data_IF_549893424094
#
_entry.id   IF_549893424094
#
_cell.length_a   1.000
_cell.length_b   1.000
_cell.length_c   1.000
_cell.angle_alpha   90.00
_cell.angle_beta   90.00
_cell.angle_gamma   90.00
#
_symmetry.space_group_name_H-M   'P 1'
#
loop_
_entity.id
_entity.type
_entity.pdbx_description
1 polymer ?
#
# COMPACT_ATOMS: atom_id res chain seq x y z
N UNK A 1 -0.27 -13.80 -8.35
CA UNK A 1 1.00 -14.04 -9.14
C UNK A 1 1.90 -12.64 -9.16
N UNK A 2 1.23 -11.64 -9.76
CA UNK A 2 2.63 -10.38 -9.72
C UNK A 2 2.38 -9.92 -8.49
N UNK A 3 1.41 -10.45 -7.24
CA UNK A 3 1.75 -9.63 -5.85
C UNK A 3 3.12 -10.09 -5.25
N UNK A 4 2.64 -11.75 -5.55
CA UNK A 4 3.89 -12.46 -4.80
C UNK A 4 5.28 -12.03 -5.27
N UNK A 5 5.45 -11.50 -6.87
CA UNK A 5 6.68 -11.60 -7.20
C UNK A 5 7.05 -10.36 -6.80
N UNK A 6 6.11 -9.07 -6.67
CA UNK A 6 6.42 -7.97 -6.41
C UNK A 6 7.27 -8.06 -4.34
N UNK A 7 6.32 -9.06 -3.76
CA UNK A 7 6.99 -8.75 -2.49
C UNK A 7 7.73 -9.68 -2.05
N UNK A 8 8.03 -10.94 -3.27
CA UNK A 8 9.46 -11.59 -3.21
C UNK A 8 11.00 -10.86 -2.90
N UNK A 9 11.31 -9.34 -3.73
CA UNK A 9 11.98 -8.68 -3.60
C UNK A 9 11.96 -7.78 -3.02
N UNK A 10 11.12 -6.65 -3.35
CA UNK A 10 10.95 -5.31 -2.71
C UNK A 10 11.14 -5.20 -1.28
N UNK A 11 10.80 -6.12 -0.39
CA UNK A 11 11.04 -5.67 1.19
C UNK A 11 12.46 -5.95 1.10
N UNK A 12 13.38 -6.33 0.81
CA UNK A 12 14.76 -6.91 0.74
C UNK A 12 15.56 -6.05 0.11
N UNK A 13 15.29 -4.79 -0.17
CA UNK A 13 16.12 -4.02 -1.14
C UNK A 13 16.52 -2.99 -0.26
N UNK A 14 16.37 -3.04 1.37
CA UNK A 14 17.52 -2.46 2.29
C UNK A 14 18.93 -3.40 2.38
N UNK A 15 18.71 -4.50 2.28
CA UNK A 15 19.72 -5.51 2.79
C UNK A 15 20.69 -5.38 1.12
N UNK A 16 20.30 -5.69 0.06
CA UNK A 16 20.35 -5.21 -1.12
C UNK A 16 21.51 -4.09 -1.30
N UNK A 17 20.75 -2.83 -0.71
CA UNK A 17 21.63 -1.86 -0.86
C UNK A 17 23.00 -2.11 0.17
N UNK A 18 23.21 -3.04 1.43
CA UNK A 18 24.15 -3.31 1.97
C UNK A 18 24.96 -4.57 1.07
N UNK A 19 24.09 -5.41 0.59
CA UNK A 19 25.63 -6.69 0.20
C UNK A 19 26.14 -6.40 -1.23
N UNK A 20 25.19 -5.78 -2.23
CA UNK A 20 25.64 -5.74 -3.12
C UNK A 20 26.38 -4.33 -3.80
N UNK A 21 25.49 -3.19 -3.28
CA UNK A 21 25.60 -1.72 -3.19
C UNK A 21 27.14 -1.52 -2.62
N UNK A 22 27.09 -1.90 -0.79
CA UNK A 22 28.17 -1.73 -0.18
C UNK A 22 27.91 -0.02 0.11
N UNK A 23 26.48 0.06 0.60
CA UNK A 23 25.96 1.21 1.39
C UNK A 23 26.19 1.55 2.70
N UNK A 24 27.23 2.38 3.22
CA UNK A 24 27.61 2.25 5.02
C UNK A 24 26.56 2.40 5.51
N UNK A 25 25.95 2.25 6.51
CA UNK A 25 24.64 2.05 7.50
C UNK A 25 24.25 3.39 7.92
N UNK A 26 24.74 4.52 8.20
CA UNK A 26 24.97 5.35 8.07
C UNK A 26 24.05 6.20 7.13
N UNK A 27 24.35 5.54 5.99
CA UNK A 27 23.73 6.30 4.26
C UNK A 27 22.29 5.30 3.84
N UNK A 28 22.17 4.28 4.80
CA UNK A 28 21.50 3.50 4.08
C UNK A 28 19.71 3.88 4.28
N UNK A 29 19.80 4.43 5.46
CA UNK A 29 18.43 4.38 5.81
C UNK A 29 17.48 5.37 4.80
N UNK A 30 18.53 6.69 4.36
CA UNK A 30 18.49 7.44 3.26
C UNK A 30 18.39 7.71 2.16
N UNK A 31 19.25 6.49 1.65
CA UNK A 31 18.81 5.79 0.01
C UNK A 31 17.78 4.55 0.21
N UNK A 32 17.19 3.83 1.22
CA UNK A 32 16.34 3.55 1.38
C UNK A 32 15.09 4.47 0.71
N UNK A 33 14.83 5.71 1.20
CA UNK A 33 14.01 6.25 1.59
C UNK A 33 13.93 7.32 0.08
N UNK A 34 15.06 7.59 -0.70
CA UNK A 34 15.04 8.11 -1.60
C UNK A 34 14.37 7.01 -2.51
N UNK A 35 14.69 6.04 -2.91
CA UNK A 35 14.36 4.74 -3.81
C UNK A 35 12.80 4.73 -3.41
N UNK A 36 12.08 4.77 -1.95
CA UNK A 36 10.90 4.38 -1.77
C UNK A 36 9.86 5.79 -2.68
N UNK A 37 10.49 6.96 -1.93
CA UNK A 37 9.95 8.30 -2.92
C UNK A 37 9.83 8.31 -4.04
N UNK A 38 11.57 8.15 -5.02
CA UNK A 38 11.23 8.08 -6.15
C UNK A 38 9.92 6.75 -7.06
N UNK A 39 10.10 5.72 -6.13
CA UNK A 39 9.00 4.97 -6.62
C UNK A 39 7.34 4.83 -6.85
N UNK A 40 6.98 6.00 -5.24
CA UNK A 40 5.84 6.16 -5.04
C UNK A 40 5.55 7.57 -6.24
N UNK A 41 6.57 8.29 -6.39
CA UNK A 41 6.24 9.81 -7.13
C UNK A 41 5.99 9.29 -8.39
N UNK A 42 7.04 8.40 -8.88
CA UNK A 42 6.95 7.78 -10.55
C UNK A 42 5.75 7.32 -10.28
N UNK A 43 4.75 6.30 -9.37
CA UNK A 43 3.83 5.26 -9.58
C UNK A 43 2.42 6.64 -9.55
N UNK A 44 2.68 7.82 -9.08
CA UNK A 44 1.58 8.75 -8.99
C UNK A 44 1.65 9.41 -10.14
N UNK A 45 2.82 9.81 -10.82
CA UNK A 45 2.33 10.34 -12.07
C UNK A 45 2.04 9.66 -13.19
N UNK A 46 1.98 8.36 -13.30
CA UNK A 46 1.69 7.09 -13.80
C UNK A 46 0.96 6.83 -13.97
N UNK A 47 0.20 6.32 -12.54
CA UNK A 47 -1.36 6.56 -12.09
C UNK A 47 -2.33 7.73 -13.32
N UNK A 48 -2.00 8.54 -13.27
CA UNK A 48 -2.65 9.88 -13.63
C UNK A 48 -2.57 9.31 -15.64
N UNK A 49 -1.38 9.40 -15.77
CA UNK A 49 -1.03 9.02 -17.01
C UNK A 49 -1.93 7.83 -17.73
N UNK A 50 -1.59 6.36 -16.96
CA UNK A 50 -1.92 5.57 -17.44
C UNK A 50 -3.22 5.17 -17.57
N UNK A 51 -3.90 6.16 -16.68
CA UNK A 51 -5.64 5.82 -16.58
C UNK A 51 -6.37 6.67 -17.24
N UNK A 52 -5.73 7.83 -18.46
CA UNK A 52 -6.59 8.56 -19.21
C UNK A 52 -5.91 6.69 -20.61
N UNK A 53 -5.08 6.45 -20.72
CA UNK A 53 -4.95 5.90 -21.75
C UNK A 53 -5.47 4.58 -21.81
N UNK A 54 -5.88 4.31 -20.45
CA UNK A 54 -6.85 2.44 -19.82
C UNK A 54 -8.26 2.77 -20.72
N UNK A 55 -8.61 3.77 -20.25
CA UNK A 55 -9.81 4.77 -20.81
C UNK A 55 -10.01 4.42 -22.70
N UNK A 56 -9.19 4.54 -23.05
CA UNK A 56 -8.72 4.38 -24.33
C UNK A 56 -8.83 3.01 -25.14
N UNK A 57 -7.97 2.72 -24.37
CA UNK A 57 -7.48 0.55 -25.05
C UNK A 57 -7.85 -0.14 -23.83
N UNK A 58 -8.60 -0.09 -22.99
CA UNK A 58 -8.90 -0.99 -22.54
C UNK A 58 -7.92 -1.68 -20.96
N UNK A 59 -8.39 -2.01 -19.85
CA UNK A 59 -8.14 -2.98 -19.08
C UNK A 59 -6.75 -3.77 -18.96
N UNK A 60 -6.99 -4.71 -19.96
CA UNK A 60 -6.32 -5.83 -20.47
C UNK A 60 -4.48 -5.28 -20.79
N UNK A 61 -4.73 -4.21 -21.75
CA UNK A 61 -3.60 -3.89 -22.18
C UNK A 61 -3.04 -3.18 -21.33
N UNK A 62 -3.52 -2.64 -20.37
CA UNK A 62 -2.90 -1.61 -19.23
C UNK A 62 -2.22 -2.96 -17.96
N UNK A 63 -2.85 -4.19 -18.22
CA UNK A 63 -2.73 -5.02 -16.96
C UNK A 63 -1.14 -5.72 -17.97
N UNK A 64 -1.01 -6.01 -18.88
CA UNK A 64 0.03 -6.75 -19.70
C UNK A 64 0.79 -5.91 -19.62
N UNK A 65 0.68 -4.37 -20.19
CA UNK A 65 1.69 -3.66 -20.36
C UNK A 65 2.62 -3.54 -18.94
N UNK A 66 2.11 -3.57 -17.87
CA UNK A 66 2.71 -3.03 -16.31
C UNK A 66 3.56 -4.61 -15.95
N UNK A 67 2.65 -5.78 -16.53
CA UNK A 67 3.46 -6.95 -16.44
C UNK A 67 4.67 -7.34 -17.31
N UNK A 68 4.44 -6.98 -18.57
CA UNK A 68 5.64 -7.39 -19.21
C UNK A 68 7.33 -6.40 -18.66
N UNK A 69 6.93 -4.82 -18.20
CA UNK A 69 7.67 -4.11 -17.90
C UNK A 69 8.14 -4.48 -16.80
N UNK A 70 7.85 -5.11 -15.45
CA UNK A 70 8.02 -5.60 -14.63
C UNK A 70 8.75 -6.86 -14.78
N UNK A 71 8.33 -7.64 -15.70
CA UNK A 71 9.17 -9.14 -15.79
C UNK A 71 10.59 -8.42 -16.57
N UNK A 72 10.71 -7.51 -17.32
CA UNK A 72 12.33 -6.58 -17.95
C UNK A 72 12.70 -6.07 -16.75
N UNK A 73 12.37 -4.69 -16.13
CA UNK A 73 12.81 -4.08 -14.88
C UNK A 73 13.09 -4.57 -13.75
N UNK A 74 12.19 -5.66 -13.31
CA UNK A 74 12.71 -6.54 -12.00
C UNK A 74 13.94 -7.10 -11.69
N UNK A 75 14.33 -7.99 -13.25
CA UNK A 75 15.80 -8.62 -13.23
C UNK A 75 16.65 -7.37 -13.17
N UNK A 76 16.63 -6.23 -14.00
CA UNK A 76 18.01 -4.77 -14.36
C UNK A 76 17.76 -4.49 -13.17
N UNK A 77 17.24 -4.54 -12.08
CA UNK A 77 17.28 -3.73 -10.93
C UNK A 77 18.44 -4.60 -10.02
N UNK A 78 18.42 -5.59 -10.04
CA UNK A 78 19.53 -6.82 -9.58
C UNK A 78 20.97 -6.57 -10.23
N UNK A 79 21.30 -6.20 -11.25
CA UNK A 79 22.03 -6.28 -12.13
C UNK A 79 22.45 -4.50 -11.91
N UNK A 80 22.24 -3.63 -11.59
CA UNK A 80 22.36 -2.17 -10.95
C UNK A 80 23.76 -1.98 -10.41
N UNK A 81 24.61 -1.58 -11.19
CA UNK A 81 25.89 -1.24 -10.67
C UNK A 81 26.12 -0.40 -9.90
N UNK A 82 25.22 0.61 -9.44
CA UNK A 82 25.35 1.25 -8.10
C UNK A 82 23.94 2.16 -7.88
N UNK A 83 23.94 3.30 -7.11
CA UNK A 83 22.62 3.34 -6.38
C UNK A 83 21.58 4.31 -7.30
N UNK A 84 22.81 5.39 -8.47
CA UNK A 84 22.37 5.90 -8.85
C UNK A 84 21.53 5.57 -10.26
N UNK A 85 22.16 4.12 -10.85
CA UNK A 85 21.36 3.19 -11.98
C UNK A 85 20.43 2.65 -11.33
N UNK A 86 20.36 2.03 -10.23
CA UNK A 86 19.34 1.28 -9.45
C UNK A 86 18.06 2.30 -9.24
N UNK A 87 18.11 3.87 -8.73
CA UNK A 87 17.06 4.35 -8.54
C UNK A 87 16.76 4.98 -10.04
N UNK A 88 17.19 5.30 -10.96
CA UNK A 88 16.58 5.12 -12.29
C UNK A 88 16.21 3.94 -13.11
N UNK A 89 16.46 3.35 -13.14
CA UNK A 89 15.63 1.91 -13.15
C UNK A 89 14.68 1.62 -12.09
N UNK A 90 14.41 2.03 -11.07
CA UNK A 90 13.34 1.84 -10.25
C UNK A 90 12.17 3.04 -10.90
N UNK A 91 12.96 4.15 -10.90
CA UNK A 91 12.10 5.06 -11.41
C UNK A 91 10.97 4.97 -12.63
N UNK A 92 11.95 4.56 -13.38
CA UNK A 92 10.97 3.33 -14.61
C UNK A 92 10.14 2.38 -14.45
N UNK A 93 10.68 1.77 -13.71
CA UNK A 93 9.81 0.16 -13.48
C UNK A 93 8.62 0.84 -13.16
N UNK A 94 8.57 1.89 -12.04
CA UNK A 94 7.36 2.16 -11.46
C UNK A 94 6.68 3.01 -12.13
N UNK A 95 7.04 3.81 -12.97
CA UNK A 95 6.43 4.57 -14.30
C UNK A 95 5.06 3.34 -15.07
N UNK A 96 5.64 2.56 -15.07
CA UNK A 96 5.05 1.07 -16.14
C UNK A 96 4.45 0.10 -15.40
N UNK A 97 4.48 0.47 -13.70
CA UNK A 97 4.18 -0.45 -13.48
C UNK A 97 2.72 -0.39 -12.71
N UNK A 98 1.65 -0.75 -12.02
CA UNK A 98 0.27 -0.68 -11.52
C UNK A 98 -0.61 -1.88 -12.11
N UNK A 99 -0.55 -2.85 -11.58
CA UNK A 99 -1.45 -4.11 -12.04
C UNK A 99 -2.75 -4.18 -11.40
N UNK A 100 -2.68 -3.89 -10.07
CA UNK A 100 -4.01 -4.15 -9.30
C UNK A 100 -4.93 -3.63 -9.57
N UNK A 101 -5.50 -1.96 -10.13
CA UNK A 101 -6.41 -1.37 -10.99
C UNK A 101 -7.20 -1.73 -12.14
N UNK A 102 -5.81 -2.38 -12.80
CA UNK A 102 -6.22 -2.50 -14.46
C UNK A 102 -6.86 -3.93 -14.05
N UNK A 103 -6.88 -4.96 -12.85
CA UNK A 103 -6.93 -5.76 -12.77
C UNK A 103 -8.20 -5.99 -12.05
N UNK A 104 -8.55 -5.30 -11.52
CA UNK A 104 -10.14 -4.67 -10.51
C UNK A 104 -10.83 -4.53 -11.41
N UNK A 105 -10.48 -3.65 -12.74
CA UNK A 105 -11.39 -2.48 -13.91
C UNK A 105 -11.97 -3.66 -14.56
N UNK A 106 -10.76 -4.77 -15.34
CA UNK A 106 -11.09 -6.16 -16.04
C UNK A 106 -12.03 -6.79 -15.37
N UNK A 107 -11.54 -7.17 -14.31
CA UNK A 107 -12.53 -8.10 -12.87
C UNK A 107 -13.77 -7.63 -13.33
N UNK A 108 -14.67 -6.29 -12.74
CA UNK A 108 -15.50 -5.78 -12.90
C UNK A 108 -16.34 -5.84 -13.99
N UNK A 109 -15.55 -5.12 -14.97
CA UNK A 109 -16.24 -5.67 -16.46
C UNK A 109 -16.40 -6.80 -17.21
N UNK A 110 -16.04 -7.93 -15.91
CA UNK A 110 -16.09 -9.13 -17.43
C UNK A 110 -16.93 -10.04 -16.01
N UNK A 111 -17.50 -9.53 -14.93
CA UNK A 111 -18.24 -10.32 -14.25
C UNK A 111 -19.65 -9.13 -13.72
N UNK A 112 -21.21 -10.41 -13.92
CA UNK A 112 -22.15 -9.70 -13.63
C UNK A 112 -22.74 -8.55 -12.38
N UNK A 113 -23.04 -7.48 -12.41
CA UNK A 113 -23.10 -6.58 -11.09
C UNK A 113 -23.41 -7.33 -9.86
N UNK A 114 -24.42 -7.88 -9.92
CA UNK A 114 -24.89 -9.42 -8.49
C UNK A 114 -23.24 -9.92 -7.90
N UNK A 115 -22.55 -10.21 -8.83
CA UNK A 115 -21.29 -10.98 -8.33
C UNK A 115 -20.14 -9.78 -8.09
N UNK A 116 -20.30 -8.45 -8.05
CA UNK A 116 -18.89 -7.42 -7.84
C UNK A 116 -18.33 -8.17 -6.71
N UNK A 117 -19.29 -8.24 -5.56
CA UNK A 117 -18.51 -8.27 -4.73
C UNK A 117 -17.49 -9.23 -4.16
N UNK A 118 -18.39 -10.59 -4.53
CA UNK A 118 -17.88 -11.90 -4.74
C UNK A 118 -16.64 -11.54 -5.49
N UNK A 119 -16.69 -11.07 -6.79
CA UNK A 119 -15.44 -11.26 -7.45
C UNK A 119 -14.21 -10.29 -6.77
N UNK A 120 -14.70 -9.10 -6.42
CA UNK A 120 -13.49 -8.30 -6.09
C UNK A 120 -13.17 -8.60 -4.39
N UNK A 121 -13.87 -9.29 -3.42
CA UNK A 121 -13.40 -9.85 -2.36
C UNK A 121 -12.36 -11.51 -2.86
N UNK A 122 -12.25 -12.19 -3.80
CA UNK A 122 -11.78 -12.93 -4.26
C UNK A 122 -10.15 -12.56 -4.73
N UNK A 123 -10.41 -11.67 -5.50
CA UNK A 123 -9.19 -10.90 -5.74
C UNK A 123 -8.44 -10.15 -4.66
N UNK A 124 -9.33 -9.80 -4.31
CA UNK A 124 -8.44 -9.16 -2.63
C UNK A 124 -7.62 -10.02 -1.29
N UNK A 125 -8.14 -11.67 -1.71
CA UNK A 125 -7.40 -12.12 -0.61
C UNK A 125 -6.80 -13.35 -1.30
N UNK A 126 -6.67 -13.66 -3.03
CA UNK A 126 -5.75 -13.53 -3.67
C UNK A 126 -4.29 -12.90 -3.74
N UNK A 127 -4.58 -11.50 -4.02
CA UNK A 127 -3.89 -10.55 -3.49
C UNK A 127 -2.54 -10.97 -2.28
N UNK A 128 -3.47 -10.79 -1.20
CA UNK A 128 -2.94 -10.78 -0.17
C UNK A 128 -2.59 -12.26 0.36
N UNK A 129 -2.97 -13.03 -0.10
CA UNK A 129 -2.29 -14.36 0.05
C UNK A 129 -0.95 -14.62 -0.95
N UNK A 130 -0.69 -13.98 -2.05
CA UNK A 130 0.12 -13.47 -3.16
C UNK A 130 1.04 -12.78 -2.66
N UNK A 131 0.62 -11.71 -1.44
CA UNK A 131 2.00 -10.65 -0.34
C UNK A 131 2.64 -11.97 0.89
N UNK A 132 1.34 -12.77 1.21
CA UNK A 132 2.09 -13.44 2.18
C UNK A 132 3.25 -14.16 1.57
N UNK A 133 2.96 -15.26 0.76
CA UNK A 133 3.71 -16.21 -0.32
C UNK A 133 4.93 -15.66 -0.77
N UNK A 134 4.71 -14.04 -1.25
CA UNK A 134 5.79 -13.46 -1.84
C UNK A 134 6.72 -13.31 -1.10
N UNK A 135 6.82 -12.62 0.40
CA UNK A 135 7.33 -12.38 1.51
C UNK A 135 8.47 -13.66 1.89
N UNK A 136 7.82 -14.77 2.36
CA UNK A 136 8.14 -16.31 2.52
C UNK A 136 8.92 -16.80 1.70
N UNK A 137 8.40 -16.94 0.52
CA UNK A 137 9.48 -17.45 -0.75
C UNK A 137 10.91 -16.56 -0.75
N UNK A 138 10.42 -14.95 -1.18
CA UNK A 138 11.31 -14.02 -1.00
C UNK A 138 12.60 -14.49 0.03
N UNK A 139 12.00 -14.17 1.32
CA UNK A 139 13.07 -14.46 2.22
C UNK A 139 14.04 -15.87 2.07
N UNK A 140 13.16 -16.79 1.63
CA UNK A 140 14.01 -18.12 1.12
C UNK A 140 15.11 -18.22 0.40
N UNK A 141 14.54 -17.57 -1.11
CA UNK A 141 15.50 -17.13 -2.27
C UNK A 141 16.50 -16.26 -1.65
N UNK A 142 15.97 -15.07 -1.27
CA UNK A 142 16.99 -14.21 -1.04
C UNK A 142 18.21 -15.04 0.07
N UNK A 143 17.80 -15.72 0.84
CA UNK A 143 18.89 -16.40 2.04
C UNK A 143 19.87 -17.42 0.98
N UNK A 144 19.14 -18.39 0.87
CA UNK A 144 20.10 -19.85 -0.39
C UNK A 144 20.36 -19.72 -1.62
N UNK A 145 20.14 -18.16 -1.67
CA UNK A 145 20.52 -18.26 -3.41
C UNK A 145 20.58 -16.87 -3.95
N UNK A 146 20.70 -15.78 -2.97
CA UNK A 146 20.74 -14.30 -3.27
C UNK A 146 19.86 -13.64 -3.73
N UNK A 147 20.21 -12.60 -3.62
CA UNK A 147 18.97 -11.05 -4.23
C UNK A 147 18.95 -11.39 -5.42
N UNK A 148 19.94 -11.41 -6.32
CA UNK A 148 20.17 -11.81 -8.24
C UNK A 148 18.87 -13.25 -8.60
N UNK A 149 19.04 -13.98 -7.92
CA UNK A 149 17.84 -15.32 -7.68
C UNK A 149 16.67 -14.37 -7.57
N UNK A 150 16.52 -13.60 -6.56
CA UNK A 150 14.83 -13.59 -6.33
C UNK A 150 13.97 -12.20 -7.37
N UNK A 151 15.48 -11.41 -7.48
CA UNK A 151 14.89 -10.46 -8.68
C UNK A 151 14.63 -11.08 -9.80
N UNK A 152 15.59 -12.34 -10.58
CA UNK A 152 15.36 -12.94 -11.60
C UNK A 152 13.51 -13.83 -11.51
N UNK A 153 14.17 -14.43 -10.50
CA UNK A 153 12.37 -15.15 -10.09
C UNK A 153 11.38 -14.63 -10.39
N UNK A 154 10.78 -13.31 -9.62
CA UNK A 154 10.47 -12.14 -9.85
C UNK A 154 10.16 -11.98 -11.33
N UNK A 155 11.14 -11.52 -11.73
CA UNK A 155 10.87 -10.97 -13.43
C UNK A 155 10.15 -12.57 -14.20
N UNK A 156 10.40 -13.68 -13.74
CA UNK A 156 9.68 -15.05 -14.34
C UNK A 156 8.18 -15.13 -13.86
N UNK A 157 8.25 -14.89 -12.60
CA UNK A 157 6.58 -14.77 -12.58
C UNK A 157 5.60 -13.63 -13.19
N UNK A 158 6.01 -12.42 -13.37
CA UNK A 158 5.77 -11.42 -13.93
C UNK A 158 5.28 -11.92 -15.44
N UNK A 159 6.21 -12.56 -15.71
CA UNK A 159 6.68 -13.00 -17.31
C UNK A 159 5.29 -13.96 -17.25
N UNK A 160 5.29 -15.05 -16.38
CA UNK A 160 4.07 -16.14 -16.53
C UNK A 160 2.86 -15.38 -16.13
N UNK A 161 2.84 -15.01 -15.34
CA UNK A 161 1.76 -14.00 -14.87
C UNK A 161 0.88 -12.81 -16.48
N UNK A 162 1.93 -12.50 -17.23
CA UNK A 162 1.59 -12.17 -18.27
C UNK A 162 1.27 -12.51 -19.31
N UNK A 163 1.97 -14.05 -19.64
CA UNK A 163 1.42 -14.53 -20.57
C UNK A 163 0.24 -15.38 -20.15
N UNK A 164 -0.43 -15.42 -18.88
CA UNK A 164 -1.63 -16.30 -18.32
C UNK A 164 -2.63 -15.20 -18.81
N UNK A 165 -2.64 -13.85 -18.38
CA UNK A 165 -3.60 -13.16 -19.32
C UNK A 165 -3.61 -12.56 -20.25
N UNK A 166 -2.52 -12.73 -21.58
CA UNK A 166 -2.58 -12.84 -22.59
C UNK A 166 -3.09 -13.99 -23.18
N UNK A 167 -2.71 -15.03 -23.27
CA UNK A 167 -3.58 -16.31 -23.54
C UNK A 167 -4.83 -16.36 -23.55
N UNK A 168 -4.93 -16.46 -21.76
CA UNK A 168 -6.55 -16.50 -21.54
C UNK A 168 -7.59 -15.62 -21.50
N UNK A 169 -7.16 -14.40 -20.71
CA UNK A 169 -7.73 -13.77 -20.96
C UNK A 169 -8.55 -12.85 -22.42
N UNK A 170 -9.75 -12.83 -22.54
CA UNK A 170 -10.63 -11.77 -23.40
C UNK A 170 -11.28 -10.52 -22.91
N UNK A 171 -10.55 -9.53 -23.22
CA UNK A 171 -11.79 -8.16 -23.10
C UNK A 171 -12.46 -8.09 -24.35
N UNK A 172 -13.33 -7.54 -24.37
CA UNK A 172 -14.77 -7.10 -24.59
C UNK A 172 -14.91 -5.34 -24.66
N UNK A 173 -13.61 -4.76 -24.95
CA UNK A 173 -13.87 -3.57 -24.78
C UNK A 173 -14.47 -2.44 -25.53
N UNK A 174 -15.78 -2.24 -25.24
CA UNK A 174 -16.13 -1.12 -25.52
C UNK A 174 -16.47 0.11 -25.23
N UNK A 175 -15.83 1.05 -26.11
CA UNK A 175 -14.77 2.36 -25.97
C UNK A 175 -16.54 3.13 -25.47
N UNK A 176 -16.34 3.41 -24.65
CA UNK A 176 -17.55 4.22 -23.64
C UNK A 176 -17.16 5.81 -24.23
N UNK A 177 -17.89 6.48 -25.26
CA UNK A 177 -17.49 7.70 -25.52
C UNK A 177 -18.26 8.05 -24.30
N UNK A 178 -17.03 9.65 -23.77
CA UNK A 178 -17.74 9.80 -22.90
C UNK A 178 -18.59 10.86 -23.01
N UNK A 179 -20.23 11.02 -22.62
CA UNK A 179 -21.26 12.04 -23.05
C UNK A 179 -21.11 12.97 -22.56
N UNK A 180 -20.91 14.20 -23.97
CA UNK A 180 -20.17 15.41 -23.69
C UNK A 180 -21.14 16.30 -22.89
N UNK A 181 -21.83 15.73 -21.38
CA UNK A 181 -22.62 16.43 -21.10
C UNK A 181 -22.43 16.53 -19.01
N UNK A 182 -21.18 17.34 -19.06
CA UNK A 182 -20.91 17.90 -17.57
C UNK A 182 -20.38 19.06 -17.90
N UNK A 183 -20.40 20.07 -17.42
CA UNK A 183 -19.96 21.24 -17.55
C UNK A 183 -18.44 21.30 -16.80
N UNK A 184 -17.34 21.52 -17.45
CA UNK A 184 -15.88 21.43 -17.16
C UNK A 184 -15.90 22.68 -15.97
N UNK A 185 -16.55 22.00 -14.87
CA UNK A 185 -16.12 22.77 -13.61
C UNK A 185 -14.23 22.08 -13.29
N UNK A 186 -13.88 23.15 -13.13
CA UNK A 186 -12.45 22.81 -12.40
C UNK A 186 -12.29 22.05 -11.45
N UNK A 187 -11.74 20.65 -11.50
CA UNK A 187 -11.51 19.79 -10.50
C UNK A 187 -11.04 20.60 -9.21
N UNK A 188 -10.68 21.33 -8.97
CA UNK A 188 -10.43 22.58 -7.79
C UNK A 188 -11.84 23.24 -7.35
N UNK A 189 -12.37 23.95 -8.07
CA UNK A 189 -13.83 24.43 -7.65
C UNK A 189 -14.68 23.25 -7.16
N UNK A 190 -15.22 22.27 -7.94
CA UNK A 190 -15.58 21.19 -7.09
C UNK A 190 -15.18 20.57 -5.99
N UNK A 191 -13.94 20.34 -5.80
CA UNK A 191 -13.22 19.90 -4.51
C UNK A 191 -13.65 21.29 -3.55
N UNK A 192 -13.28 22.42 -3.69
CA UNK A 192 -14.04 23.19 -2.58
C UNK A 192 -15.55 23.24 -2.40
N UNK A 193 -15.84 23.26 -3.54
CA UNK A 193 -17.11 22.81 -3.19
C UNK A 193 -17.76 21.80 -2.41
N UNK A 194 -17.50 20.87 -2.41
CA UNK A 194 -17.62 19.56 -1.70
C UNK A 194 -16.85 19.21 -0.60
N UNK A 195 -15.75 19.94 -0.19
CA UNK A 195 -15.28 19.31 1.03
C UNK A 195 -15.85 19.82 2.11
N UNK A 196 -16.76 19.48 2.63
CA UNK A 196 -16.95 20.08 4.18
C UNK A 196 -15.87 19.64 4.84
N UNK A 197 -16.59 19.88 6.24
CA UNK A 197 -15.59 19.61 7.28
C UNK A 197 -15.42 18.24 7.44
N UNK A 198 -16.23 17.78 7.51
CA UNK A 198 -16.23 16.19 7.72
C UNK A 198 -15.48 15.30 7.05
N UNK A 199 -15.52 15.85 5.58
CA UNK A 199 -14.86 15.44 4.33
C UNK A 199 -13.58 15.60 4.74
N UNK A 200 -13.08 16.81 5.46
CA UNK A 200 -11.85 17.44 4.72
C UNK A 200 -10.83 16.83 6.24
N UNK A 201 -11.56 16.32 7.28
CA UNK A 201 -10.90 15.57 8.15
C UNK A 201 -10.86 14.42 8.04
N UNK A 202 -11.71 13.59 7.26
CA UNK A 202 -11.41 12.32 6.80
C UNK A 202 -10.70 12.00 6.08
N UNK A 203 -10.11 12.87 5.04
CA UNK A 203 -8.94 13.11 4.22
C UNK A 203 -8.10 13.09 4.67
N UNK A 204 -7.82 13.73 5.96
CA UNK A 204 -6.30 14.41 6.38
C UNK A 204 -6.57 13.02 7.67
N UNK A 205 -7.31 12.09 7.96
CA UNK A 205 -6.84 10.55 9.01
C UNK A 205 -6.65 9.74 7.61
N UNK A 206 -6.95 9.77 6.37
CA UNK A 206 -6.49 9.04 5.30
C UNK A 206 -5.30 9.40 5.08
N UNK A 207 -4.60 10.83 4.86
CA UNK A 207 -2.83 11.05 4.44
C UNK A 207 -2.47 10.51 5.85
N UNK A 208 -2.84 11.06 7.25
CA UNK A 208 -2.09 10.20 8.20
C UNK A 208 -1.71 8.53 8.49
N UNK A 209 -3.07 8.17 8.11
CA UNK A 209 -2.72 6.39 7.75
C UNK A 209 -1.87 6.32 7.10
N UNK A 210 -1.96 6.37 5.41
CA UNK A 210 -0.76 5.83 4.70
C UNK A 210 0.36 6.87 5.21
N UNK A 211 0.44 7.68 5.65
CA UNK A 211 1.93 8.24 6.30
C UNK A 211 2.65 7.59 7.04
N UNK A 212 1.56 7.25 8.50
CA UNK A 212 1.98 6.27 9.24
C UNK A 212 2.69 4.55 8.75
N UNK A 213 1.67 3.96 7.71
CA UNK A 213 1.53 2.45 7.53
C UNK A 213 2.96 2.41 6.82
N UNK A 214 3.27 3.54 5.83
CA UNK A 214 4.48 3.37 5.03
C UNK A 214 5.81 3.95 5.37
N UNK A 215 5.64 4.68 6.37
CA UNK A 215 6.54 5.10 7.37
C UNK A 215 7.70 3.78 7.72
N UNK A 216 7.31 3.06 8.70
CA UNK A 216 8.43 1.83 8.82
C UNK A 216 8.43 0.43 8.07
N UNK A 217 7.19 0.34 7.16
CA UNK A 217 7.31 -0.45 6.63
C UNK A 217 8.62 -0.94 5.35
N UNK A 218 9.08 -0.23 4.80
CA UNK A 218 10.43 0.09 4.15
C UNK A 218 11.78 -0.49 4.84
N UNK A 219 11.73 -0.28 6.51
CA UNK A 219 12.74 -0.20 7.39
C UNK A 219 12.40 -1.44 7.80
N UNK A 220 11.97 -2.58 7.86
CA UNK A 220 11.54 -3.94 8.22
C UNK A 220 12.88 -4.37 8.43
N UNK A 221 13.92 -5.15 7.16
CA UNK A 221 14.57 -5.54 6.99
C UNK A 221 16.07 -4.85 8.41
N UNK A 222 16.05 -3.67 8.07
CA UNK A 222 16.96 -2.61 8.87
C UNK A 222 16.90 -3.24 10.54
N UNK A 223 15.51 -3.23 11.13
CA UNK A 223 15.07 -3.78 11.94
C UNK A 223 15.51 -5.10 12.74
N UNK A 224 15.12 -5.73 12.12
CA UNK A 224 15.34 -7.69 11.71
C UNK A 224 17.05 -7.20 12.21
N UNK A 225 18.18 -7.11 11.26
CA UNK A 225 19.43 -6.72 11.41
C UNK A 225 19.63 -5.79 13.07
N UNK A 226 19.12 -4.96 13.29
CA UNK A 226 19.97 -4.86 14.56
C UNK A 226 19.11 -5.53 15.46
N UNK A 227 18.09 -6.17 15.41
CA UNK A 227 17.98 -7.49 16.84
C UNK A 227 18.83 -8.72 16.66
N UNK A 228 18.55 -9.11 15.52
CA UNK A 228 19.37 -10.24 15.29
C UNK A 228 21.03 -10.63 14.63
N UNK A 229 21.51 -9.87 14.32
CA UNK A 229 22.47 -9.15 13.78
C UNK A 229 22.39 -9.43 12.00
N UNK A 230 23.51 -9.80 11.02
CA UNK A 230 23.34 -10.16 9.73
C UNK A 230 22.90 -11.54 9.53
N UNK A 231 23.11 -12.10 10.68
CA UNK A 231 22.99 -13.92 10.09
C UNK A 231 21.13 -14.15 10.01
N UNK A 232 20.93 -14.76 8.65
CA UNK A 232 19.33 -15.13 8.34
C UNK A 232 18.81 -13.73 8.35
N UNK A 233 18.96 -12.35 8.03
CA UNK A 233 18.40 -11.00 7.91
C UNK A 233 17.30 -11.32 7.25
N UNK A 234 17.51 -11.88 5.97
CA UNK A 234 16.43 -11.84 4.61
C UNK A 234 15.44 -13.33 5.45
N UNK A 235 15.81 -13.78 5.79
CA UNK A 235 14.83 -15.26 6.62
C UNK A 235 14.00 -14.88 6.91
N UNK A 236 14.51 -14.13 8.53
CA UNK A 236 13.72 -13.69 9.54
C UNK A 236 12.81 -12.40 9.12
N UNK A 237 13.43 -11.45 8.29
CA UNK A 237 12.40 -10.32 7.73
C UNK A 237 11.56 -11.30 6.54
N UNK A 238 11.65 -11.85 5.32
CA UNK A 238 10.21 -12.74 5.29
C UNK A 238 8.98 -13.55 6.29
N UNK A 239 10.09 -13.92 7.11
CA UNK A 239 8.75 -14.71 7.91
C UNK A 239 8.11 -13.32 9.07
N UNK A 240 8.48 -12.26 9.54
CA UNK A 240 8.04 -11.20 9.74
C UNK A 240 7.19 -10.67 9.23
N UNK A 241 7.21 -10.14 7.98
CA UNK A 241 6.51 -9.27 6.62
C UNK A 241 5.24 -10.68 6.84
N UNK A 242 5.58 -11.86 6.28
CA UNK A 242 4.23 -12.60 6.13
C UNK A 242 3.57 -13.13 7.51
N UNK A 243 3.67 -13.12 8.57
CA UNK A 243 3.54 -12.88 9.82
C UNK A 243 2.11 -11.63 10.21
N UNK A 244 3.29 -10.23 9.52
CA UNK A 244 2.17 -9.16 8.99
C UNK A 244 1.34 -9.01 8.01
N UNK A 245 1.32 -9.83 7.04
CA UNK A 245 0.21 -9.84 5.89
C UNK A 245 -0.37 -10.90 6.53
N UNK A 246 -0.54 -12.40 7.19
CA UNK A 246 -1.34 -13.02 7.53
C UNK A 246 -1.72 -12.24 8.88
N UNK A 247 -1.62 -11.35 9.26
CA UNK A 247 -2.45 -10.65 10.47
C UNK A 247 -3.47 -9.65 9.81
N UNK A 248 -2.81 -9.13 8.61
CA UNK A 248 -3.69 -7.98 7.74
C UNK A 248 -4.88 -9.05 7.23
N UNK A 249 -4.83 -9.76 6.72
CA UNK A 249 -5.97 -11.17 6.27
C UNK A 249 -7.33 -11.42 7.50
N UNK A 250 -6.83 -11.63 8.68
CA UNK A 250 -7.71 -12.07 10.12
C UNK A 250 -7.82 -10.65 9.79
N UNK A 251 -7.30 -9.59 10.09
CA UNK A 251 -7.87 -8.49 9.98
C UNK A 251 -9.13 -7.77 9.49
N UNK A 252 -9.49 -8.34 8.25
CA UNK A 252 -10.48 -7.99 7.14
C UNK A 252 -11.72 -8.54 7.33
N UNK A 253 -11.40 -9.82 8.21
CA UNK A 253 -12.52 -10.71 8.49
C UNK A 253 -13.13 -10.37 10.06
N UNK A 254 -11.88 -9.88 11.00
CA UNK A 254 -12.45 -9.36 11.85
C UNK A 254 -12.87 -8.65 12.40
N UNK A 255 -12.46 -7.74 11.82
CA UNK A 255 -12.90 -6.04 12.02
C UNK A 255 -14.36 -5.67 11.34
N UNK A 256 -13.80 -6.48 10.12
CA UNK A 256 -15.74 -6.53 9.01
C UNK A 256 -16.75 -7.31 10.12
N UNK A 257 -16.83 -8.19 10.74
CA UNK A 257 -17.34 -8.40 11.58
C UNK A 257 -17.80 -7.76 13.11
N UNK A 258 -16.57 -7.24 13.21
CA UNK A 258 -17.03 -6.00 14.76
C UNK A 258 -17.22 -5.16 14.53
N UNK A 259 -17.34 -4.15 12.97
CA UNK A 259 -18.21 -2.98 12.41
C UNK A 259 -19.53 -2.92 12.16
N UNK A 260 -20.21 -4.46 12.30
CA UNK A 260 -21.89 -4.88 12.37
C UNK A 260 -22.33 -4.53 14.05
N UNK A 261 -21.45 -4.89 14.72
CA UNK A 261 -21.68 -4.79 16.29
C UNK A 261 -21.19 -3.58 16.95
N UNK A 262 -20.47 -3.09 16.82
CA UNK A 262 -20.19 -1.72 17.72
C UNK A 262 -19.93 -0.37 16.52
N UNK A 263 -20.16 0.74 17.52
CA UNK A 263 -20.10 2.08 16.59
C UNK A 263 -18.88 2.23 16.08
N UNK A 264 -19.18 2.89 14.60
CA UNK A 264 -17.69 3.14 14.02
C UNK A 264 -17.13 4.12 15.06
N UNK A 265 -17.46 5.21 15.79
CA UNK A 265 -16.58 6.11 16.74
C UNK A 265 -15.53 4.71 17.56
N UNK A 266 -16.14 4.30 18.23
CA UNK A 266 -15.55 3.52 19.00
C UNK A 266 -14.50 2.52 18.63
N UNK A 267 -14.85 1.57 17.59
CA UNK A 267 -13.93 0.85 17.15
C UNK A 267 -12.66 1.90 16.25
N UNK A 268 -13.07 2.53 15.47
CA UNK A 268 -12.30 3.53 15.21
C UNK A 268 -10.81 3.99 15.87
N UNK A 269 -11.41 4.74 17.09
CA UNK A 269 -10.97 4.86 18.44
C UNK A 269 -10.08 4.07 19.49
N UNK A 270 -10.74 2.73 19.56
CA UNK A 270 -10.21 1.83 19.59
C UNK A 270 -9.01 0.78 18.72
N UNK A 271 -9.16 0.83 17.58
CA UNK A 271 -8.20 0.12 16.49
C UNK A 271 -6.95 1.44 16.47
N UNK A 272 -7.09 2.55 16.38
CA UNK A 272 -5.91 3.64 16.50
C UNK A 272 -5.35 3.36 17.47
N UNK A 273 -5.83 3.66 18.73
CA UNK A 273 -4.80 3.05 20.13
C UNK A 273 -4.22 2.03 20.00
N UNK A 274 -4.65 1.16 19.94
CA UNK A 274 -4.29 -0.06 19.74
C UNK A 274 -2.89 -0.23 18.56
N UNK A 275 -3.16 -0.10 17.63
CA UNK A 275 -1.83 0.19 16.20
C UNK A 275 -1.17 1.08 17.04
N UNK A 276 -1.44 2.09 17.44
CA UNK A 276 -0.05 3.03 18.01
C UNK A 276 0.70 2.60 18.56
N UNK A 277 -0.05 1.66 20.08
CA UNK A 277 0.73 1.52 21.05
C UNK A 277 1.38 -0.20 20.50
N UNK A 278 1.09 -0.70 19.70
CA UNK A 278 1.87 -1.76 18.96
C UNK A 278 3.01 -1.46 17.99
N UNK A 279 2.62 -0.41 17.15
CA UNK A 279 3.56 -0.07 16.68
C UNK A 279 4.72 0.74 17.55
N UNK A 280 4.20 1.45 18.66
CA UNK A 280 5.39 1.88 19.72
C UNK A 280 6.33 0.83 19.88
N UNK A 281 5.79 -0.34 20.79
CA UNK A 281 6.60 -1.45 20.75
C UNK A 281 7.94 -2.09 20.15
N UNK A 282 7.71 -1.60 19.04
CA UNK A 282 8.81 -2.02 18.02
C UNK A 282 9.70 -1.76 18.50
N UNK A 283 10.04 -0.61 19.09
CA UNK A 283 11.18 0.28 19.22
C UNK A 283 12.04 -0.27 20.02
N UNK A 284 11.20 -0.96 21.43
CA UNK A 284 11.99 -1.85 22.75
C UNK A 284 11.60 -2.99 22.57
N UNK A 285 11.65 -4.11 21.39
CA UNK A 285 11.85 -5.02 20.89
C UNK A 285 12.93 -6.04 21.34
N UNK A 286 13.37 -6.97 22.37
CA UNK A 286 14.59 -7.83 22.51
C UNK A 286 14.98 -8.67 21.52
N UNK A 287 13.87 -9.47 21.07
CA UNK A 287 14.50 -10.71 20.50
C UNK A 287 13.60 -10.72 18.73
N UNK A 288 14.21 -11.61 17.95
CA UNK A 288 13.34 -11.93 16.87
C UNK A 288 11.63 -12.50 16.68
N UNK A 289 11.25 -13.39 17.62
CA UNK A 289 10.45 -13.88 18.08
C UNK A 289 9.18 -12.99 18.42
N UNK A 290 9.75 -11.93 19.51
CA UNK A 290 8.69 -10.95 20.05
C UNK A 290 8.59 -10.22 18.51
N UNK A 291 9.32 -9.90 17.89
CA UNK A 291 9.49 -8.86 16.27
C UNK A 291 8.07 -9.47 15.84
N UNK A 292 8.60 -10.84 15.63
CA UNK A 292 7.50 -11.67 14.30
C UNK A 292 6.07 -11.37 15.03
N UNK A 293 5.99 -12.00 16.73
CA UNK A 293 4.66 -11.89 16.81
C UNK A 293 3.74 -10.26 16.86
N UNK A 294 4.52 -9.20 17.30
CA UNK A 294 4.47 -7.40 17.76
C UNK A 294 4.29 -7.34 16.04
N UNK A 295 5.11 -7.45 14.82
CA UNK A 295 4.58 -7.42 13.47
C UNK A 295 2.83 -7.99 13.17
N UNK A 296 2.72 -9.21 13.40
CA UNK A 296 1.25 -9.94 13.41
C UNK A 296 0.21 -8.77 13.92
N UNK A 297 0.40 -8.87 15.61
CA UNK A 297 -0.14 -8.33 15.88
C UNK A 297 -0.60 -6.31 15.64
N UNK A 298 0.40 -6.04 15.23
CA UNK A 298 0.00 -4.86 14.85
C UNK A 298 -0.63 -4.13 13.76
N UNK A 299 -0.43 -5.57 12.52
CA UNK A 299 -0.74 -5.45 11.13
C UNK A 299 -2.38 -5.78 11.02
N UNK A 300 -2.99 -6.83 12.63
CA UNK A 300 -3.91 -7.40 12.79
C UNK A 300 -4.47 -5.88 13.04
N UNK A 301 -4.46 -5.21 14.29
CA UNK A 301 -4.78 -3.78 14.59
C UNK A 301 -4.71 -2.85 12.96
N UNK A 302 -4.27 -2.48 12.69
CA UNK A 302 -4.23 -1.39 11.98
C UNK A 302 -4.76 -2.03 10.36
N UNK A 303 -5.09 -3.20 10.38
CA UNK A 303 -5.65 -3.82 8.99
C UNK A 303 -7.48 -3.47 8.79
N UNK A 304 -7.68 -3.59 9.91
CA UNK A 304 -8.91 -2.59 9.95
C UNK A 304 -9.59 -1.30 9.43
N UNK A 305 -8.29 -0.24 10.16
CA UNK A 305 -8.67 1.15 10.31
C UNK A 305 -8.67 1.52 8.74
N UNK A 306 -8.38 1.77 7.45
CA UNK A 306 -8.61 1.96 6.31
C UNK A 306 -10.53 1.12 6.05
N UNK A 307 -10.55 0.27 6.10
CA UNK A 307 -12.11 -0.29 5.85
C UNK A 307 -13.30 0.87 7.26
N UNK A 308 -12.39 0.93 8.03
CA UNK A 308 -13.52 1.67 8.70
C UNK A 308 -13.52 3.08 8.66
N UNK A 309 -12.34 4.02 8.02
CA UNK A 309 -12.72 4.97 7.97
C UNK A 309 -13.97 5.51 5.72
N UNK A 310 -13.16 4.13 5.33
CA UNK A 310 -13.94 3.98 4.36
C UNK A 310 -15.78 4.05 4.78
N UNK A 311 -15.98 3.74 5.09
CA UNK A 311 -17.15 2.80 5.94
C UNK A 311 -18.09 4.60 6.75
N UNK A 312 -17.50 4.82 7.50
CA UNK A 312 -17.70 6.38 7.90
C UNK A 312 -17.69 7.52 6.58
N UNK A 313 -17.05 7.58 5.84
CA UNK A 313 -17.15 8.35 4.61
C UNK A 313 -18.26 7.79 3.64
N UNK A 314 -18.27 6.74 3.46
CA UNK A 314 -19.42 6.60 2.64
C UNK A 314 -20.95 6.63 3.11
N UNK A 315 -21.10 7.43 4.76
CA UNK A 315 -22.06 8.01 5.45
C UNK A 315 -22.13 8.92 5.39
N UNK A 316 -21.67 10.12 4.99
CA UNK A 316 -21.75 11.14 4.97
C UNK A 316 -21.62 11.32 3.18
N UNK A 317 -21.67 10.63 2.47
CA UNK A 317 -21.32 10.84 1.30
C UNK A 317 -22.41 10.61 0.66
N UNK A 318 -23.20 11.44 -0.74
CA UNK A 318 -24.39 11.16 -1.35
C UNK A 318 -23.70 9.75 -2.38
N UNK A 319 -24.71 8.72 -2.63
CA UNK A 319 -25.00 7.68 -3.63
C UNK A 319 -24.13 7.69 -4.72
N UNK A 320 -24.33 8.97 -5.30
CA UNK A 320 -24.11 9.24 -6.76
C UNK A 320 -22.35 9.44 -6.86
N UNK A 321 -21.87 10.53 -5.65
CA UNK A 321 -20.56 11.10 -5.30
C UNK A 321 -19.65 9.90 -4.89
N UNK A 322 -20.23 8.85 -4.20
CA UNK A 322 -19.34 7.69 -3.65
C UNK A 322 -17.97 8.01 -4.35
N UNK A 323 -17.93 7.35 -5.24
CA UNK A 323 -16.71 6.97 -6.53
C UNK A 323 -15.94 7.90 -6.02
N UNK A 324 -16.40 9.55 -6.27
CA UNK A 324 -15.56 10.57 -6.32
C UNK A 324 -14.65 11.04 -5.23
N UNK A 325 -15.58 10.86 -4.19
CA UNK A 325 -14.22 10.64 -2.87
C UNK A 325 -13.65 9.24 -1.97
N UNK A 326 -14.18 8.65 -2.86
CA UNK A 326 -13.39 6.67 -2.79
C UNK A 326 -11.93 6.89 -3.60
N UNK A 327 -11.81 7.67 -4.56
CA UNK A 327 -10.61 8.12 -5.72
C UNK A 327 -10.11 9.02 -4.43
N UNK A 328 -10.55 10.07 -4.17
CA UNK A 328 -9.76 11.00 -3.17
C UNK A 328 -8.88 10.58 -2.30
N UNK A 329 -9.53 9.75 -1.05
CA UNK A 329 -9.41 9.14 0.11
C UNK A 329 -8.05 8.51 -0.32
N UNK A 330 -7.99 7.44 -1.75
CA UNK A 330 -6.79 6.89 -1.52
C UNK A 330 -5.89 7.30 -2.17
N UNK A 331 -5.92 8.61 -3.27
CA UNK A 331 -4.80 9.85 -3.51
C UNK A 331 -4.36 10.23 -2.48
N UNK A 332 -5.02 10.63 -1.30
CA UNK A 332 -4.32 11.12 -0.26
C UNK A 332 -3.79 10.56 0.68
N UNK A 333 -4.53 9.14 0.80
CA UNK A 333 -3.60 8.14 1.75
C UNK A 333 -2.18 8.12 1.29
N UNK A 334 -2.52 7.84 -0.75
CA UNK A 334 -0.82 7.55 -1.30
C UNK A 334 -0.07 9.11 -1.11
N UNK A 335 -0.59 9.65 -1.16
CA UNK A 335 0.32 11.64 -1.32
C UNK A 335 1.05 10.83 0.95
N UNK A 336 0.34 10.82 1.77
CA UNK A 336 0.70 10.22 2.68
C UNK A 336 1.72 9.63 2.69
N UNK A 337 1.85 8.09 1.70
CA UNK A 337 2.87 7.54 1.76
C UNK A 337 4.01 8.29 1.10
N UNK A 338 3.93 9.36 0.65
CA UNK A 338 4.97 9.84 -0.20
C UNK A 338 5.55 10.85 0.92
N UNK A 339 5.20 11.58 1.56
CA UNK A 339 5.32 12.10 2.65
C UNK A 339 5.71 11.20 3.88
N UNK A 340 5.98 10.20 3.96
CA UNK A 340 6.55 8.68 4.55
C UNK A 340 7.61 8.79 4.14
N UNK A 341 8.08 8.35 3.32
CA UNK A 341 9.13 8.37 2.46
C UNK A 341 10.52 9.45 2.46
N UNK A 342 10.07 10.75 2.84
CA UNK A 342 10.85 11.92 3.19
C UNK A 342 11.14 11.85 4.91
N UNK A 343 9.91 11.33 5.65
CA UNK A 343 10.44 11.63 7.29
C UNK A 343 11.16 10.53 7.81
N UNK A 344 10.84 9.23 6.92
CA UNK A 344 11.37 8.05 7.27
C UNK A 344 13.33 7.72 7.36
N UNK A 345 13.37 8.90 6.19
CA UNK A 345 15.31 8.79 5.94
C UNK A 345 15.53 9.76 6.69
N UNK A 346 15.09 10.62 6.89
CA UNK A 346 15.35 11.83 8.00
C UNK A 346 15.46 11.40 9.09
N UNK A 347 13.99 10.22 9.74
CA UNK A 347 14.41 10.12 10.92
C UNK A 347 15.36 8.97 10.93
N UNK A 348 15.52 7.92 9.83
CA UNK A 348 16.96 7.06 10.09
C UNK A 348 17.94 7.60 10.42
N UNK A 349 17.90 8.69 9.59
CA UNK A 349 19.86 9.23 9.68
C UNK A 349 20.17 9.77 10.70
N UNK A 350 18.93 10.88 11.86
CA UNK A 350 19.11 11.52 13.15
C UNK A 350 18.88 10.63 14.28
N UNK A 351 18.19 9.88 13.93
CA UNK A 351 17.75 8.44 15.02
C UNK A 351 17.63 7.45 15.19
N UNK A 352 18.05 7.25 14.07
CA UNK A 352 17.90 5.65 14.03
C UNK A 352 17.09 4.77 13.63
N UNK A 353 17.12 3.11 13.35
CA UNK A 353 16.17 2.27 12.54
C UNK A 353 14.82 2.62 13.35
N UNK A 354 15.30 2.39 14.98
CA UNK A 354 14.25 2.55 16.16
C UNK A 354 13.45 3.80 16.02
N UNK A 355 14.03 4.75 15.81
CA UNK A 355 12.95 6.19 16.00
C UNK A 355 11.87 5.95 14.93
N UNK A 356 11.72 4.87 13.26
CA UNK A 356 11.35 5.65 12.85
C UNK A 356 9.92 4.44 12.81
N UNK A 357 9.76 3.76 13.89
CA UNK A 357 8.54 3.27 15.09
C UNK A 357 8.23 3.81 15.60
N UNK A 358 8.84 4.94 16.22
CA UNK A 358 8.61 5.75 16.97
C UNK A 358 8.20 6.84 16.52
N UNK A 359 8.43 7.46 15.59
CA UNK A 359 7.44 8.41 14.59
C UNK A 359 6.45 7.83 14.39
N UNK A 360 6.29 6.67 13.89
CA UNK A 360 5.10 6.00 12.82
C UNK A 360 3.83 6.14 14.06
N UNK A 361 4.13 5.46 15.62
CA UNK A 361 3.46 5.43 16.28
C UNK A 361 2.96 6.87 16.82
N UNK A 362 3.82 7.74 16.82
CA UNK A 362 3.65 9.27 17.23
C UNK A 362 2.08 9.70 16.32
N UNK A 363 2.27 9.16 15.34
CA UNK A 363 1.48 9.71 13.87
C UNK A 363 0.12 9.42 13.85
N UNK A 364 0.31 7.67 14.58
CA UNK A 364 -1.10 7.05 14.64
C UNK A 364 -1.54 7.80 16.39
N UNK A 365 -0.75 8.12 17.20
CA UNK A 365 -1.19 8.80 18.62
C UNK A 365 -2.00 9.79 18.17
N UNK A 366 -1.21 11.20 17.48
CA UNK A 366 -1.58 12.22 16.95
C UNK A 366 -3.16 12.11 15.98
N UNK A 367 -3.65 10.86 15.07
CA UNK A 367 -4.49 10.83 15.02
C UNK A 367 -5.89 10.83 15.74
N UNK A 368 -5.77 10.24 17.11
CA UNK A 368 -6.62 9.74 18.01
C UNK A 368 -7.48 11.45 18.14
N UNK A 369 -6.43 12.33 18.86
CA UNK A 369 -7.62 14.16 19.08
C UNK A 369 -7.99 14.32 18.11
N UNK A 370 -7.52 14.12 16.47
CA UNK A 370 -8.20 14.63 15.18
C UNK A 370 -9.36 13.63 14.73
N UNK A 371 -9.38 12.24 15.29
CA UNK A 371 -10.54 11.44 15.48
C UNK A 371 -11.81 11.61 15.75
N UNK A 372 -11.94 12.30 17.06
CA UNK A 372 -12.96 13.59 17.79
C UNK A 372 -13.70 14.59 16.63
N UNK A 373 -12.76 15.77 16.48
CA UNK A 373 -13.59 16.75 15.47
C UNK A 373 -14.37 15.92 14.05
N UNK A 374 -13.63 14.95 13.62
CA UNK A 374 -14.00 14.14 12.63
C UNK A 374 -15.16 13.53 12.53
N UNK A 375 -15.91 12.72 13.76
CA UNK A 375 -16.76 11.71 14.03
C UNK A 375 -17.66 13.01 14.71
N UNK A 376 -17.37 14.22 14.97
CA UNK A 376 -18.58 15.16 15.21
C UNK A 376 -19.21 15.51 13.65
N UNK A 377 -18.64 16.05 13.28
CA UNK A 377 -18.18 16.58 11.45
C UNK A 377 -19.77 15.79 11.08
N UNK A 378 -18.72 14.15 11.19
CA UNK A 378 -19.35 13.40 10.14
C UNK A 378 -21.12 12.67 11.12
N UNK A 379 -21.11 13.10 12.14
CA UNK A 379 -22.46 12.73 12.82
C UNK A 379 -23.37 13.84 12.25
N UNK A 380 -22.94 15.23 12.07
CA UNK A 380 -23.71 16.24 11.44
C UNK A 380 -24.21 16.05 10.01
N UNK A 381 -23.03 16.00 9.40
CA UNK A 381 -22.99 15.75 8.19
C UNK A 381 -24.26 14.27 7.51
N UNK A 382 -24.69 13.30 8.20
CA UNK A 382 -25.25 12.19 8.26
C UNK A 382 -26.06 12.41 8.57
N UNK A 383 -26.64 13.30 9.79
CA UNK A 383 -28.23 13.54 9.90
C UNK A 383 -28.51 14.71 8.91
N UNK A 384 -28.00 15.46 8.68
CA UNK A 384 -28.09 16.48 6.93
C UNK A 384 -28.70 15.65 6.01
N UNK A 385 -27.98 14.31 5.82
CA UNK A 385 -28.17 13.60 4.59
C UNK A 385 -29.78 13.02 4.71
N UNK A 386 -29.67 12.41 5.69
CA UNK A 386 -30.83 11.96 6.03
C UNK A 386 -32.25 12.75 6.14
N UNK A 387 -32.07 14.19 6.40
CA UNK A 387 -33.29 14.95 6.27
C UNK A 387 -33.29 15.99 4.80
N UNK A 388 -32.44 15.36 4.31
CA UNK A 388 -32.89 15.69 2.79
C UNK A 388 -33.44 14.66 1.77
N UNK A 389 -33.48 13.60 2.20
CA UNK A 389 -34.35 12.28 1.44
C UNK A 389 -35.87 11.89 2.13
#
# INVERSE_FOLDING_TARGET
MSRAGFDLCMPFMPLLLRETLHISEEYRGLCVSIYTFASLTSLCIATAFWGIIGDRYGSKLMLLRASYAAAIFYPLLALAPNFYVLLAIRFICSFFSGTVNPAQTLLVSTTPPEKHGFALGTLSTATSSGDMLGFLLGGLIVEYFGYTTAFMTCGVIYLVSALLVHLFIHEDFHRTIPTKTTVKESRWQSFRRLATPGVTWLLLLFMLNGLATRNDSPFVPMLVETINGFDRAAFFTGIASAAAAFGGILSGIAIGRLSDKYSPKMLLTFVIALTATLTATHAFVPNIHSLIAIRFATRFAAGGLQPILLVVLSRITSPERKGTFFGWSGSVNQAGGIFAALLSGTVAYYVGVRGIFISSAIIFFMMLPLSIPMLKAAAIEEKALKSSK
#
